data_IF_853795777209
#
_entry.id   IF_853795777209
#
_cell.length_a   1.000
_cell.length_b   1.000
_cell.length_c   1.000
_cell.angle_alpha   90.00
_cell.angle_beta   90.00
_cell.angle_gamma   90.00
#
_symmetry.space_group_name_H-M   'P 1'
#
loop_
_entity.id
_entity.type
_entity.pdbx_description
1 polymer ?
#
# COMPACT_ATOMS: atom_id res chain seq x y z
N UNK A 1 -12.72 -47.85 25.95
CA UNK A 1 -13.36 -47.13 26.27
C UNK A 1 -12.71 -45.83 25.88
N UNK A 2 -13.26 -44.75 25.60
CA UNK A 2 -12.93 -43.48 25.53
C UNK A 2 -12.24 -42.79 26.16
N UNK A 3 -11.60 -42.02 26.36
CA UNK A 3 -11.17 -40.28 26.66
C UNK A 3 -9.95 -39.93 26.29
N UNK A 4 -10.25 -38.86 25.03
CA UNK A 4 -9.36 -37.90 24.90
C UNK A 4 -9.65 -36.58 25.97
N UNK A 5 -8.24 -36.35 26.24
CA UNK A 5 -8.64 -35.11 27.56
C UNK A 5 -7.46 -33.85 26.46
N UNK A 6 -7.44 -32.48 26.23
CA UNK A 6 -7.35 -31.60 26.76
C UNK A 6 -5.20 -31.28 26.20
N UNK A 7 -5.06 -31.58 25.29
CA UNK A 7 -3.63 -31.05 24.38
C UNK A 7 -3.91 -30.80 23.48
N UNK A 8 -5.18 -29.98 22.96
CA UNK A 8 -5.45 -29.24 21.73
C UNK A 8 -5.31 -27.88 22.15
N UNK A 9 -5.26 -27.13 23.27
CA UNK A 9 -5.42 -26.11 23.48
C UNK A 9 -4.17 -25.32 23.98
N UNK A 10 -3.15 -25.20 23.56
CA UNK A 10 -2.18 -24.21 23.36
C UNK A 10 -1.31 -23.52 22.44
N UNK A 11 -1.85 -23.91 20.68
CA UNK A 11 -1.52 -23.14 19.61
C UNK A 11 -2.37 -22.08 19.13
N UNK A 12 -3.04 -21.52 19.44
CA UNK A 12 -4.42 -20.41 19.13
C UNK A 12 -3.75 -18.97 20.19
N UNK A 13 -2.28 -18.71 20.64
CA UNK A 13 -2.18 -17.32 21.05
C UNK A 13 -0.89 -16.73 20.92
N UNK A 14 -0.28 -16.81 19.27
CA UNK A 14 0.38 -16.21 19.04
C UNK A 14 0.21 -14.85 17.21
N UNK A 15 -0.99 -15.02 17.41
CA UNK A 15 -1.42 -14.12 16.38
C UNK A 15 -2.07 -12.82 17.06
N UNK A 16 -1.63 -12.37 18.24
CA UNK A 16 -2.67 -11.26 18.44
C UNK A 16 -1.74 -10.14 18.70
N UNK A 17 -0.82 -9.54 18.34
CA UNK A 17 -0.10 -8.72 17.98
C UNK A 17 0.30 -7.96 16.47
N UNK A 18 -1.21 -7.94 16.05
CA UNK A 18 -1.66 -7.06 14.73
C UNK A 18 -1.64 -5.55 15.24
N UNK A 19 -0.65 -4.74 15.44
CA UNK A 19 -0.64 -3.76 15.82
C UNK A 19 -1.52 -2.69 15.46
N UNK A 20 -1.78 -1.86 15.93
CA UNK A 20 -2.05 -0.83 15.68
C UNK A 20 -1.70 0.25 15.07
N UNK A 21 -1.32 -0.13 13.70
CA UNK A 21 -0.84 0.78 12.61
C UNK A 21 -1.49 1.94 13.29
N UNK A 22 -1.13 3.01 13.08
CA UNK A 22 -1.96 4.76 13.38
C UNK A 22 -1.89 4.68 12.39
N UNK A 23 -2.96 5.20 11.65
CA UNK A 23 -2.91 5.14 9.80
C UNK A 23 -2.46 6.77 9.23
N UNK A 24 -1.21 6.47 9.93
CA UNK A 24 -0.19 7.86 9.40
C UNK A 24 -0.93 7.72 7.78
N UNK A 25 -0.97 8.92 7.21
CA UNK A 25 -0.71 9.28 5.98
C UNK A 25 0.48 9.24 5.13
N UNK A 26 0.21 8.28 4.30
CA UNK A 26 1.40 8.02 3.08
C UNK A 26 2.22 8.85 3.12
N UNK A 27 3.43 8.86 3.50
CA UNK A 27 4.56 10.14 3.26
C UNK A 27 5.47 9.82 1.79
N UNK A 28 6.16 9.94 1.46
CA UNK A 28 6.83 10.83 -0.07
C UNK A 28 7.69 9.14 0.02
N UNK A 29 8.33 8.44 0.95
CA UNK A 29 9.36 6.97 0.92
C UNK A 29 8.09 5.90 0.86
N UNK A 30 7.08 6.01 1.87
CA UNK A 30 5.83 4.85 1.48
C UNK A 30 5.50 4.90 -0.08
N UNK A 31 5.07 6.31 -0.54
CA UNK A 31 4.50 6.33 -1.70
C UNK A 31 5.48 5.64 -2.80
N UNK A 32 6.62 6.37 -2.92
CA UNK A 32 7.47 6.23 -3.77
C UNK A 32 7.69 4.27 -3.86
N UNK A 33 7.93 3.92 -2.43
CA UNK A 33 7.87 2.28 -2.53
C UNK A 33 6.87 1.90 -3.01
N UNK A 34 5.38 2.31 -2.87
CA UNK A 34 4.51 1.52 -3.06
C UNK A 34 4.04 1.73 -5.07
N UNK A 35 4.40 2.70 -5.60
CA UNK A 35 4.83 3.22 -6.66
C UNK A 35 5.39 1.94 -7.61
N UNK A 36 6.62 1.46 -7.19
CA UNK A 36 7.76 0.85 -7.49
C UNK A 36 7.21 -0.50 -7.32
N UNK A 37 6.17 -0.81 -6.52
CA UNK A 37 5.92 -2.57 -6.30
C UNK A 37 4.93 -2.34 -7.15
N UNK A 38 4.52 -1.80 -8.01
CA UNK A 38 3.07 -1.88 -8.47
C UNK A 38 3.63 -1.69 -10.28
N UNK A 39 5.16 -1.53 -10.29
CA UNK A 39 6.05 -1.55 -11.26
C UNK A 39 6.20 -0.43 -12.47
N UNK A 40 5.67 1.13 -11.54
CA UNK A 40 5.77 2.38 -12.04
C UNK A 40 7.54 2.69 -11.58
N UNK A 41 7.90 3.17 -12.51
CA UNK A 41 9.04 3.87 -12.57
C UNK A 41 9.41 5.51 -13.02
N UNK A 42 10.56 5.66 -12.62
CA UNK A 42 11.07 7.27 -13.16
C UNK A 42 9.86 7.82 -12.88
N UNK A 43 9.70 8.32 -11.64
CA UNK A 43 9.23 9.62 -10.84
C UNK A 43 9.34 10.84 -11.07
N UNK A 44 8.83 11.53 -11.77
CA UNK A 44 9.45 12.72 -12.12
C UNK A 44 8.49 14.13 -11.43
N UNK A 45 7.58 13.77 -11.31
CA UNK A 45 6.79 15.43 -10.22
C UNK A 45 5.82 14.19 -9.22
N UNK A 46 5.43 14.65 -8.12
CA UNK A 46 4.57 14.52 -6.97
C UNK A 46 4.10 16.13 -6.40
N UNK A 47 2.97 15.96 -6.01
CA UNK A 47 2.40 16.86 -6.18
C UNK A 47 1.45 16.50 -5.24
N UNK A 48 0.96 17.36 -4.12
CA UNK A 48 0.08 16.95 -2.72
C UNK A 48 -0.90 17.81 -2.81
N UNK A 49 -2.14 17.08 -3.63
CA UNK A 49 -3.48 17.91 -3.77
C UNK A 49 -4.34 17.57 -2.62
N UNK A 50 -4.28 18.09 -1.36
CA UNK A 50 -5.22 17.99 -0.18
C UNK A 50 -5.39 16.76 0.21
N UNK A 51 -5.83 15.47 -0.25
CA UNK A 51 -5.81 14.11 0.78
C UNK A 51 -5.15 12.98 -0.78
N UNK A 52 -4.78 13.74 -1.30
CA UNK A 52 -4.47 13.26 -2.94
C UNK A 52 -2.82 13.26 -3.36
N UNK A 53 -1.81 12.52 -3.73
CA UNK A 53 -1.04 12.79 -4.36
C UNK A 53 -1.23 12.55 -5.95
N UNK A 54 -0.59 12.92 -6.16
CA UNK A 54 -0.85 13.38 -8.25
C UNK A 54 0.83 13.11 -8.44
N UNK A 55 0.58 12.48 -9.35
CA UNK A 55 2.02 11.71 -9.67
C UNK A 55 2.47 11.30 -11.38
N UNK A 56 3.28 12.09 -11.88
CA UNK A 56 4.11 12.02 -13.38
C UNK A 56 5.15 10.38 -13.02
N UNK A 57 4.50 9.84 -13.80
CA UNK A 57 5.73 8.70 -13.72
C UNK A 57 5.72 7.94 -15.05
N UNK A 58 6.49 6.48 -15.39
CA UNK A 58 6.22 5.34 -15.97
C UNK A 58 5.61 4.65 -15.88
N UNK A 59 4.70 4.23 -16.66
CA UNK A 59 4.37 2.34 -16.56
C UNK A 59 5.24 1.51 -17.18
N UNK A 60 4.88 0.24 -17.11
CA UNK A 60 5.99 -0.81 -17.18
C UNK A 60 6.16 -0.97 -18.85
N UNK A 61 5.16 -0.15 -19.70
CA UNK A 61 4.86 -0.22 -21.33
C UNK A 61 5.67 1.39 -21.69
N UNK A 62 6.77 1.74 -20.60
CA UNK A 62 7.55 2.85 -20.66
C UNK A 62 6.16 3.93 -21.32
N UNK A 63 4.81 4.43 -20.80
CA UNK A 63 4.46 5.26 -21.14
C UNK A 63 4.48 6.42 -19.80
N UNK A 64 4.23 7.77 -20.23
CA UNK A 64 4.04 8.61 -19.38
C UNK A 64 2.90 8.06 -19.39
N UNK A 65 2.69 8.91 -17.68
CA UNK A 65 0.62 8.51 -16.95
C UNK A 65 1.11 9.13 -15.95
N UNK A 66 -0.04 10.08 -15.31
CA UNK A 66 -0.36 10.56 -14.48
C UNK A 66 -1.41 9.64 -13.52
N UNK A 67 -0.75 9.36 -12.06
CA UNK A 67 -1.19 8.71 -10.92
C UNK A 67 -1.82 9.56 -10.44
N UNK A 68 -2.83 8.87 -9.99
CA UNK A 68 -4.02 9.84 -8.26
C UNK A 68 -3.53 8.93 -7.06
N UNK A 69 -3.31 8.92 -6.61
CA UNK A 69 -2.71 8.06 -4.89
C UNK A 69 -3.30 8.64 -3.36
N UNK A 70 -4.52 7.95 -3.04
CA UNK A 70 -5.32 8.55 -1.93
C UNK A 70 -4.09 8.58 -0.35
N UNK A 71 -3.67 9.55 -0.01
CA UNK A 71 -3.12 9.58 1.00
C UNK A 71 -2.97 8.50 2.64
N UNK A 72 -4.38 8.20 2.30
CA UNK A 72 -4.56 7.46 3.33
C UNK A 72 -4.78 6.02 3.35
N UNK A 73 -5.29 5.81 2.29
CA UNK A 73 -5.50 4.35 1.65
C UNK A 73 -4.33 3.70 0.61
N UNK A 74 -3.35 4.81 0.33
CA UNK A 74 -3.14 4.22 -1.07
C UNK A 74 -3.43 3.77 -1.92
N UNK A 75 -4.74 3.53 -2.50
CA UNK A 75 -5.37 3.59 -3.90
C UNK A 75 -5.10 4.18 -5.06
N UNK A 76 -4.28 3.70 -5.64
CA UNK A 76 -3.84 4.12 -6.83
C UNK A 76 -5.06 4.16 -8.05
N UNK A 77 -5.34 5.29 -8.72
CA UNK A 77 -5.97 5.74 -10.40
C UNK A 77 -5.33 6.35 -11.02
N UNK A 78 -5.01 5.25 -12.12
CA UNK A 78 -4.77 5.93 -13.74
C UNK A 78 -5.10 7.12 -13.87
N UNK A 79 -4.86 8.22 -14.35
CA UNK A 79 -5.76 9.28 -15.38
C UNK A 79 -4.46 9.29 -16.26
N UNK A 80 -5.36 9.04 -17.89
CA UNK A 80 -4.99 9.24 -19.38
C UNK A 80 -4.39 10.52 -19.04
N UNK A 81 -2.75 10.72 -19.57
CA UNK A 81 -2.23 11.84 -19.64
C UNK A 81 -2.56 12.62 -21.17
N UNK A 82 -3.20 13.72 -21.02
CA UNK A 82 -4.15 14.12 -22.37
C UNK A 82 -3.03 14.74 -23.73
#
# INVERSE_FOLDING_TARGET
MNMIPRSFLLILCLFSTLGWAAQARLDMPALVKLLLAQGYHDIREVELEGDKFEVETLDADEQRVQLLVDAYTGDITKKEAD
#
